data_IF_021333784616
#
_entry.id   IF_021333784616
#
_cell.length_a   1.000
_cell.length_b   1.000
_cell.length_c   1.000
_cell.angle_alpha   90.00
_cell.angle_beta   90.00
_cell.angle_gamma   90.00
#
_symmetry.space_group_name_H-M   'P 1'
#
loop_
_entity.id
_entity.type
_entity.pdbx_description
1 polymer ?
#
# COMPACT_ATOMS: atom_id res chain seq x y z
N UNK A 1 26.21 55.67 34.13
CA UNK A 1 25.66 55.08 33.38
C UNK A 1 25.95 54.58 32.60
N UNK A 2 25.75 52.92 32.74
CA UNK A 2 26.10 52.09 31.58
C UNK A 2 24.57 51.41 31.15
N UNK A 3 24.86 51.12 29.39
CA UNK A 3 23.89 50.83 29.07
C UNK A 3 23.73 49.75 28.99
N UNK A 4 23.01 48.98 29.24
CA UNK A 4 23.18 47.88 29.59
C UNK A 4 22.12 47.09 28.06
N UNK A 5 22.87 46.36 27.08
CA UNK A 5 22.36 46.06 25.20
C UNK A 5 21.91 44.44 25.84
N UNK A 6 20.41 44.45 26.03
CA UNK A 6 19.66 43.32 25.60
C UNK A 6 19.86 42.74 24.55
N UNK A 7 20.72 41.57 23.90
CA UNK A 7 20.53 40.81 22.65
C UNK A 7 19.31 39.97 22.79
N UNK A 8 18.32 40.18 22.04
CA UNK A 8 17.25 39.15 22.14
C UNK A 8 17.69 38.42 20.68
N UNK A 9 18.16 36.88 21.23
CA UNK A 9 18.52 35.96 20.32
C UNK A 9 17.04 35.58 19.87
N UNK A 10 16.59 35.67 19.00
CA UNK A 10 15.50 34.99 18.64
C UNK A 10 16.16 33.56 17.40
N UNK A 11 16.36 32.67 18.58
CA UNK A 11 15.76 31.15 18.18
C UNK A 11 14.73 30.84 17.36
N UNK A 12 15.14 30.90 16.17
CA UNK A 12 14.16 30.11 15.06
C UNK A 12 13.68 28.94 15.44
N UNK A 13 12.90 28.44 15.77
CA UNK A 13 12.36 26.94 15.64
C UNK A 13 12.05 26.79 13.95
N UNK A 14 13.14 26.44 13.42
CA UNK A 14 12.83 25.54 11.98
C UNK A 14 12.39 24.43 12.38
N UNK A 15 11.07 24.49 12.49
CA UNK A 15 10.06 23.32 12.49
C UNK A 15 10.26 22.58 11.56
N UNK A 16 10.67 21.49 10.67
CA UNK A 16 10.92 20.78 10.24
C UNK A 16 9.06 20.03 9.81
N UNK A 17 8.29 21.08 8.15
CA UNK A 17 7.67 20.25 8.00
C UNK A 17 7.72 19.05 7.53
N UNK A 18 7.51 17.64 8.35
CA UNK A 18 7.33 16.72 7.60
C UNK A 18 6.14 17.09 6.79
N UNK A 19 6.68 16.66 5.28
CA UNK A 19 5.48 16.54 4.47
C UNK A 19 4.79 14.80 4.91
N UNK A 20 3.50 15.19 5.11
CA UNK A 20 2.95 14.01 5.30
C UNK A 20 3.33 12.47 4.26
N UNK A 21 4.28 11.67 4.54
CA UNK A 21 4.28 10.39 3.44
C UNK A 21 3.53 9.95 3.04
N UNK A 22 3.38 9.89 1.51
CA UNK A 22 2.43 9.53 0.59
C UNK A 22 2.70 8.23 -0.21
N UNK A 23 1.62 7.27 0.00
CA UNK A 23 1.67 6.17 -1.48
C UNK A 23 1.95 6.72 -2.50
N UNK A 24 2.08 7.80 -3.04
CA UNK A 24 2.29 7.80 -4.17
C UNK A 24 3.95 7.57 -4.71
N UNK A 25 4.12 6.93 -5.59
CA UNK A 25 5.25 6.66 -6.47
C UNK A 25 5.08 5.32 -6.68
N UNK A 26 6.35 5.13 -7.09
CA UNK A 26 6.60 3.65 -7.99
C UNK A 26 7.29 2.58 -6.96
N UNK A 27 6.92 1.53 -6.78
CA UNK A 27 7.13 0.83 -5.91
C UNK A 27 7.58 -0.48 -6.29
N UNK A 28 9.14 -0.97 -5.92
CA UNK A 28 9.22 -2.33 -6.47
C UNK A 28 9.52 -3.76 -5.88
N UNK A 29 8.70 -4.62 -6.21
CA UNK A 29 8.62 -5.86 -4.98
C UNK A 29 10.06 -6.20 -4.68
N UNK A 30 10.60 -6.54 -3.66
CA UNK A 30 11.63 -6.78 -3.19
C UNK A 30 10.96 -8.18 -2.75
N UNK A 31 11.60 -9.43 -3.64
CA UNK A 31 11.63 -11.16 -3.86
C UNK A 31 12.26 -11.31 -2.21
N UNK A 32 13.04 -10.95 -1.77
CA UNK A 32 14.16 -11.08 -1.18
C UNK A 32 13.56 -11.02 0.37
N UNK A 33 12.89 -10.35 0.89
CA UNK A 33 12.51 -9.94 1.83
C UNK A 33 10.91 -10.35 1.76
N UNK A 34 10.28 -10.66 0.63
CA UNK A 34 9.03 -11.01 0.57
C UNK A 34 8.86 -12.42 1.19
N UNK A 35 7.51 -13.26 1.79
CA UNK A 35 7.49 -13.77 1.70
C UNK A 35 5.82 -14.95 1.57
N UNK A 36 5.97 -15.85 0.56
CA UNK A 36 4.37 -16.26 0.43
C UNK A 36 4.54 -17.60 0.51
N UNK A 37 3.07 -18.07 1.57
CA UNK A 37 2.69 -19.25 1.83
C UNK A 37 1.22 -19.52 1.04
N UNK A 38 0.67 -18.70 -0.20
CA UNK A 38 -0.31 -18.90 -0.98
C UNK A 38 0.11 -19.68 -1.97
N UNK A 39 1.15 -19.69 -2.27
CA UNK A 39 2.04 -20.21 -3.80
C UNK A 39 3.30 -19.67 -3.93
N UNK A 40 3.93 -19.81 -5.39
CA UNK A 40 5.14 -19.43 -5.66
C UNK A 40 5.10 -18.29 -5.38
N UNK A 41 6.23 -17.51 -5.39
CA UNK A 41 6.18 -15.77 -5.13
C UNK A 41 6.35 -15.24 -6.19
N UNK A 42 5.70 -13.85 -6.71
CA UNK A 42 5.64 -13.60 -8.13
C UNK A 42 7.23 -13.07 -8.35
N UNK A 43 7.80 -12.78 -9.63
CA UNK A 43 9.40 -12.91 -10.16
C UNK A 43 9.30 -11.83 -9.97
N UNK A 44 8.65 -10.53 -10.37
CA UNK A 44 8.86 -9.31 -10.43
C UNK A 44 7.36 -8.94 -10.65
N UNK A 45 7.09 -7.60 -9.61
CA UNK A 45 5.83 -6.56 -9.57
C UNK A 45 6.39 -5.06 -8.94
N UNK A 46 5.87 -4.38 -9.93
CA UNK A 46 5.80 -3.12 -9.81
C UNK A 46 5.07 -1.96 -9.67
N UNK A 47 4.19 -1.42 -8.56
CA UNK A 47 3.07 -0.92 -7.97
C UNK A 47 3.53 0.36 -8.71
N UNK A 48 2.25 1.37 -9.16
CA UNK A 48 2.29 3.34 -9.68
C UNK A 48 1.42 3.25 -8.91
N UNK A 49 1.29 4.21 -7.38
CA UNK A 49 0.32 4.62 -6.98
C UNK A 49 0.31 6.63 -7.01
N UNK A 50 -0.59 6.87 -7.57
CA UNK A 50 -0.96 8.15 -7.79
C UNK A 50 -2.39 8.34 -6.38
N UNK A 51 -2.00 8.92 -5.48
CA UNK A 51 -2.93 10.16 -4.94
C UNK A 51 -3.38 11.29 -5.09
N UNK A 52 -4.47 11.24 -5.79
CA UNK A 52 -5.55 12.27 -5.67
C UNK A 52 -6.54 13.05 -4.78
N UNK A 53 -6.95 13.70 -4.99
CA UNK A 53 -8.02 14.87 -3.99
C UNK A 53 -9.27 14.03 -3.74
N UNK A 54 -9.65 13.18 -5.14
CA UNK A 54 -11.39 12.33 -4.39
C UNK A 54 -10.39 10.93 -4.53
N UNK A 55 -10.00 10.50 -5.42
CA UNK A 55 -9.66 8.74 -5.89
C UNK A 55 -8.65 8.28 -5.82
N UNK A 56 -7.61 7.60 -5.54
CA UNK A 56 -6.60 6.82 -5.79
C UNK A 56 -6.36 5.98 -6.82
N UNK A 57 -5.11 6.28 -7.66
CA UNK A 57 -5.56 5.41 -8.92
C UNK A 57 -3.66 4.52 -8.11
N UNK A 58 -4.45 2.91 -8.81
CA UNK A 58 -2.92 2.19 -8.60
C UNK A 58 -3.27 1.24 -9.68
N UNK A 59 -2.14 1.28 -10.27
CA UNK A 59 -1.66 -0.16 -11.33
C UNK A 59 -0.26 -0.69 -10.76
N UNK A 60 -0.79 -1.84 -11.01
CA UNK A 60 0.11 -2.77 -11.30
C UNK A 60 0.50 -3.68 -12.07
N UNK A 61 2.09 -3.62 -12.13
CA UNK A 61 2.82 -4.84 -13.52
C UNK A 61 3.60 -5.35 -13.17
N UNK A 62 3.51 -7.17 -14.07
CA UNK A 62 4.71 -7.75 -13.44
C UNK A 62 4.61 -8.84 -13.82
N UNK A 63 5.29 -10.03 -13.49
CA UNK A 63 4.87 -11.61 -13.93
C UNK A 63 4.86 -12.52 -12.24
N UNK A 64 3.14 -12.86 -12.06
CA UNK A 64 3.50 -14.13 -11.09
C UNK A 64 4.01 -14.88 -10.96
N UNK A 65 3.86 -15.98 -9.98
CA UNK A 65 5.36 -16.79 -9.36
C UNK A 65 4.86 -17.88 -10.93
N UNK A 66 3.54 -18.48 -11.35
CA UNK A 66 3.77 -18.95 -12.59
C UNK A 66 4.38 -18.94 -14.18
N UNK A 67 4.76 -17.35 -13.98
CA UNK A 67 5.48 -17.10 -14.90
C UNK A 67 4.68 -16.05 -16.08
N UNK A 68 3.14 -15.75 -15.39
CA UNK A 68 2.16 -15.14 -16.41
C UNK A 68 2.28 -13.47 -16.11
N UNK A 69 2.08 -12.51 -17.37
CA UNK A 69 2.05 -10.95 -16.99
C UNK A 69 1.01 -10.44 -15.95
N UNK A 70 1.31 -9.93 -14.84
CA UNK A 70 0.30 -9.35 -13.85
C UNK A 70 0.03 -7.87 -14.21
N UNK A 71 -1.11 -7.46 -14.62
CA UNK A 71 -1.79 -6.35 -15.16
C UNK A 71 -3.20 -6.25 -14.55
N UNK A 72 -2.84 -5.53 -13.89
CA UNK A 72 -4.08 -4.43 -12.99
C UNK A 72 -4.03 -3.01 -13.01
N UNK A 73 -5.06 -2.85 -12.93
CA UNK A 73 -5.07 -0.84 -13.02
C UNK A 73 -7.00 -1.02 -12.01
N UNK A 74 -6.82 -0.22 -11.13
CA UNK A 74 -7.66 -0.11 -10.16
C UNK A 74 -7.68 1.41 -9.19
N UNK A 75 -9.05 1.85 -8.77
CA UNK A 75 -8.85 3.13 -8.16
C UNK A 75 -9.81 2.58 -6.75
N UNK A 76 -9.91 3.34 -5.92
CA UNK A 76 -10.94 3.82 -4.61
C UNK A 76 -10.66 5.19 -4.11
N UNK A 77 -11.82 5.63 -3.91
CA UNK A 77 -11.80 6.74 -3.14
C UNK A 77 -10.83 6.96 -1.99
N UNK A 78 -10.13 7.97 -2.09
CA UNK A 78 -9.46 8.59 -1.16
C UNK A 78 -9.57 8.57 0.66
N UNK A 79 -11.11 8.98 1.00
CA UNK A 79 -11.75 8.57 2.39
C UNK A 79 -11.98 6.85 2.41
N UNK A 80 -11.35 5.83 1.83
CA UNK A 80 -11.88 4.33 1.24
C UNK A 80 -12.63 4.06 0.92
N UNK A 81 -13.58 2.97 0.64
CA UNK A 81 -14.71 2.63 0.25
C UNK A 81 -14.41 0.88 -0.89
N UNK A 82 -15.53 1.21 -1.85
CA UNK A 82 -15.25 0.45 -2.67
C UNK A 82 -14.34 0.23 -4.06
N UNK A 83 -13.45 -0.88 -4.03
CA UNK A 83 -12.36 -0.76 -4.86
C UNK A 83 -13.29 -1.18 -6.67
N UNK A 84 -12.25 -0.37 -7.50
CA UNK A 84 -13.06 -0.23 -8.83
C UNK A 84 -12.07 -1.01 -9.91
N UNK A 85 -12.29 -2.07 -10.32
CA UNK A 85 -11.05 -2.62 -11.47
C UNK A 85 -11.41 -1.92 -13.01
N UNK A 86 -10.69 -1.55 -13.50
CA UNK A 86 -10.39 -1.20 -15.25
C UNK A 86 -9.76 -2.41 -15.88
N UNK A 87 -8.77 -2.90 -15.21
CA UNK A 87 -8.01 -4.06 -15.84
C UNK A 87 -7.62 -4.50 -14.75
N UNK A 88 -7.83 -6.64 -15.23
CA UNK A 88 -6.94 -7.26 -14.39
C UNK A 88 -7.65 -7.28 -12.74
N UNK A 89 -9.14 -7.16 -12.72
CA UNK A 89 -9.75 -7.53 -11.50
C UNK A 89 -10.00 -9.17 -11.14
N UNK A 90 -11.11 -9.10 -10.42
CA UNK A 90 -11.65 -10.42 -10.04
C UNK A 90 -12.60 -10.99 -11.02
N UNK A 91 -12.38 -12.25 -11.07
CA UNK A 91 -13.32 -12.59 -12.37
C UNK A 91 -13.79 -13.73 -11.21
N UNK A 92 -14.14 -14.02 -10.02
CA UNK A 92 -15.20 -15.29 -9.49
C UNK A 92 -16.20 -14.23 -8.72
N UNK A 93 -16.10 -12.93 -9.24
CA UNK A 93 -17.68 -12.42 -8.56
C UNK A 93 -17.12 -11.86 -7.10
N UNK A 94 -15.64 -11.91 -6.70
CA UNK A 94 -15.45 -10.96 -5.47
C UNK A 94 -15.19 -9.42 -5.68
N UNK A 95 -15.17 -8.87 -4.59
CA UNK A 95 -15.59 -7.54 -4.38
C UNK A 95 -14.08 -6.91 -3.71
N UNK A 96 -13.70 -6.03 -3.43
CA UNK A 96 -12.73 -5.13 -2.77
C UNK A 96 -13.17 -4.44 -2.15
N UNK A 97 -12.84 -3.54 -0.94
CA UNK A 97 -12.76 -2.53 -0.54
C UNK A 97 -11.82 -2.07 0.16
N UNK A 98 -11.27 -0.59 0.55
CA UNK A 98 -10.01 -0.24 1.33
C UNK A 98 -11.02 0.85 2.63
N UNK A 99 -10.32 0.64 3.96
CA UNK A 99 -10.39 1.44 4.86
C UNK A 99 -9.53 1.85 5.18
N UNK A 100 -9.53 3.25 5.18
CA UNK A 100 -8.03 3.85 5.84
C UNK A 100 -8.12 3.98 7.16
N UNK A 101 -7.18 3.32 7.80
CA UNK A 101 -6.86 3.39 9.10
C UNK A 101 -5.92 4.19 10.03
N UNK A 102 -5.08 4.71 9.00
CA UNK A 102 -4.31 5.84 9.63
C UNK A 102 -3.94 6.44 8.14
N UNK A 103 -2.63 7.41 8.50
CA UNK A 103 -2.12 8.52 7.57
C UNK A 103 -1.32 7.16 6.42
N UNK A 104 -0.38 6.04 7.30
CA UNK A 104 0.20 5.28 6.44
C UNK A 104 0.05 3.64 6.25
N UNK A 105 -1.22 4.01 7.03
CA UNK A 105 -2.04 1.90 6.93
C UNK A 105 -3.59 2.26 6.16
N UNK A 106 -3.59 1.25 5.16
CA UNK A 106 -4.90 0.82 4.76
C UNK A 106 -5.12 -0.49 5.22
N UNK A 107 -6.49 -0.78 4.98
CA UNK A 107 -6.75 -2.07 5.53
C UNK A 107 -7.90 -2.41 3.95
N UNK A 108 -7.54 -3.27 2.96
CA UNK A 108 -8.39 -3.91 1.79
C UNK A 108 -8.81 -5.53 2.55
N UNK A 109 -10.04 -5.50 1.90
CA UNK A 109 -11.05 -6.43 2.35
C UNK A 109 -11.51 -7.15 0.98
N UNK A 110 -11.36 -8.25 0.82
CA UNK A 110 -12.08 -8.91 -0.25
C UNK A 110 -13.67 -9.84 0.25
N UNK A 111 -14.39 -9.91 -0.34
CA UNK A 111 -15.89 -10.39 -0.15
C UNK A 111 -15.87 -11.51 -1.65
N UNK A 112 -15.94 -12.78 -1.06
CA UNK A 112 -17.35 -13.34 -1.81
C UNK A 112 -18.42 -13.96 -1.70
N UNK A 113 -19.55 -13.94 -2.31
CA UNK A 113 -20.51 -14.03 -2.04
C UNK A 113 -21.39 -13.77 -0.48
N UNK A 114 -20.81 -12.68 -0.10
CA UNK A 114 -21.19 -12.18 1.19
C UNK A 114 -20.38 -12.88 2.55
N UNK A 115 -19.39 -13.19 2.01
CA UNK A 115 -18.49 -13.44 2.90
C UNK A 115 -17.03 -12.74 2.90
N UNK A 116 -16.09 -12.36 3.93
CA UNK A 116 -14.71 -12.14 4.07
C UNK A 116 -13.99 -13.45 3.67
N UNK A 117 -12.93 -13.90 2.53
CA UNK A 117 -12.53 -14.63 2.12
C UNK A 117 -10.84 -13.74 2.32
N UNK A 118 -10.16 -12.84 2.24
CA UNK A 118 -9.19 -12.60 2.42
C UNK A 118 -8.89 -10.87 2.98
N UNK A 119 -7.77 -10.54 3.65
CA UNK A 119 -7.62 -9.56 4.03
C UNK A 119 -6.32 -8.87 4.04
N UNK A 120 -5.93 -7.41 3.76
CA UNK A 120 -4.94 -7.20 3.57
C UNK A 120 -4.45 -5.94 4.18
N UNK A 121 -3.17 -5.71 4.69
CA UNK A 121 -2.77 -4.93 5.58
C UNK A 121 -1.58 -4.03 5.02
N UNK A 122 -1.81 -2.84 4.85
CA UNK A 122 -0.98 -2.11 3.94
C UNK A 122 0.01 -0.96 4.43
N UNK A 123 1.00 -0.97 5.22
CA UNK A 123 1.56 -0.54 5.79
C UNK A 123 2.71 0.71 4.89
N UNK A 124 2.92 1.77 5.27
CA UNK A 124 3.96 2.65 4.81
C UNK A 124 5.16 2.73 5.55
N UNK A 125 6.11 2.95 5.28
CA UNK A 125 7.61 2.68 7.02
C UNK A 125 7.49 4.32 7.63
N UNK A 126 7.46 5.19 8.28
CA UNK A 126 7.81 5.97 8.93
C UNK A 126 9.10 7.47 7.80
N UNK A 127 9.99 6.52 7.14
CA UNK A 127 10.92 7.35 6.30
C UNK A 127 10.03 7.28 4.66
N UNK A 128 8.83 6.51 4.70
CA UNK A 128 8.14 6.66 2.91
C UNK A 128 8.90 5.94 2.07
N UNK A 129 9.98 4.71 2.56
CA UNK A 129 10.74 4.48 1.55
C UNK A 129 10.19 2.77 1.48
N UNK A 130 9.77 2.32 2.51
CA UNK A 130 8.96 0.72 2.06
C UNK A 130 7.63 0.92 2.20
N UNK A 131 7.03 -0.17 1.31
CA UNK A 131 5.87 -0.40 1.80
C UNK A 131 5.46 -1.70 1.80
N UNK A 132 5.11 -2.31 2.83
CA UNK A 132 4.86 -3.58 3.75
C UNK A 132 3.24 -4.14 3.40
N UNK A 133 3.23 -5.21 2.72
CA UNK A 133 1.87 -5.38 2.63
C UNK A 133 1.42 -6.91 3.38
N UNK A 134 0.39 -7.61 4.39
CA UNK A 134 0.55 -8.33 4.77
C UNK A 134 -0.90 -9.28 4.42
N UNK A 135 -1.36 -9.95 3.17
CA UNK A 135 -2.51 -10.63 2.98
C UNK A 135 -2.58 -11.97 3.72
N UNK A 136 -3.67 -12.12 4.48
CA UNK A 136 -4.42 -13.08 4.74
C UNK A 136 -5.56 -13.40 4.52
N UNK A 137 -5.80 -15.12 3.75
CA UNK A 137 -6.51 -15.82 3.96
C UNK A 137 -6.67 -17.09 3.92
N UNK A 138 -7.81 -17.77 3.04
CA UNK A 138 -7.93 -19.33 2.88
C UNK A 138 -7.95 -19.89 1.68
N UNK A 139 -7.05 -20.59 1.60
CA UNK A 139 -6.36 -21.28 0.05
C UNK A 139 -7.64 -22.45 -0.40
N UNK A 140 -7.98 -22.87 -1.68
CA UNK A 140 -8.99 -23.81 -2.16
C UNK A 140 -9.07 -25.12 -1.43
N UNK A 141 -8.33 -25.28 -0.68
CA UNK A 141 -7.73 -26.80 0.19
C UNK A 141 -8.07 -26.27 1.67
N UNK A 142 -9.06 -25.08 1.91
CA UNK A 142 -9.39 -25.27 3.36
C UNK A 142 -7.64 -24.77 4.30
N UNK A 143 -6.86 -24.60 3.79
CA UNK A 143 -5.60 -24.03 4.60
C UNK A 143 -5.55 -22.84 4.08
N UNK A 144 -5.13 -21.80 5.69
CA UNK A 144 -5.00 -20.69 5.82
C UNK A 144 -3.42 -19.82 5.77
N UNK A 145 -3.60 -19.32 4.78
CA UNK A 145 -1.95 -18.87 4.63
C UNK A 145 -2.21 -17.23 4.88
N UNK A 146 -0.80 -17.01 5.12
CA UNK A 146 0.09 -15.19 5.62
C UNK A 146 1.19 -15.29 4.35
N UNK A 147 0.58 -14.19 3.76
CA UNK A 147 1.76 -13.28 2.20
C UNK A 147 1.85 -12.07 3.01
N UNK A 148 3.56 -11.80 3.13
CA UNK A 148 3.87 -10.90 2.94
C UNK A 148 5.06 -10.32 2.09
N UNK A 149 4.49 -9.63 1.21
CA UNK A 149 5.12 -8.71 0.18
C UNK A 149 5.77 -6.76 0.77
N UNK A 150 6.98 -6.85 0.21
CA UNK A 150 7.67 -5.81 0.88
C UNK A 150 8.25 -5.02 -0.53
N UNK A 151 7.54 -3.81 -0.74
CA UNK A 151 8.27 -3.18 -1.60
C UNK A 151 8.97 -2.27 -1.27
N UNK A 152 10.13 -1.81 -2.28
CA UNK A 152 11.05 -0.74 -2.09
C UNK A 152 10.76 0.49 -2.67
N UNK A 153 10.86 2.28 -2.89
CA UNK A 153 10.49 2.98 -3.22
C UNK A 153 11.39 3.48 -4.54
N UNK A 154 10.98 3.62 -5.36
CA UNK A 154 11.85 3.54 -7.20
C UNK A 154 12.13 5.35 -7.02
#
# INVERSE_FOLDING_TARGET
MRKLLVLLSVLGLAGTLYAADSFTGTWKLDTAKSKYESGPAPKEVTLMVQEGKDTNDVTVKGTDGSGKPLATHLTHPTHGGPVTFSEGGPTDGSTESVKIVGANSRHVTTMQNGKEVETEQITLSADGKTIREVTKGTLPSGKPFTDVAIYEKQ
#
